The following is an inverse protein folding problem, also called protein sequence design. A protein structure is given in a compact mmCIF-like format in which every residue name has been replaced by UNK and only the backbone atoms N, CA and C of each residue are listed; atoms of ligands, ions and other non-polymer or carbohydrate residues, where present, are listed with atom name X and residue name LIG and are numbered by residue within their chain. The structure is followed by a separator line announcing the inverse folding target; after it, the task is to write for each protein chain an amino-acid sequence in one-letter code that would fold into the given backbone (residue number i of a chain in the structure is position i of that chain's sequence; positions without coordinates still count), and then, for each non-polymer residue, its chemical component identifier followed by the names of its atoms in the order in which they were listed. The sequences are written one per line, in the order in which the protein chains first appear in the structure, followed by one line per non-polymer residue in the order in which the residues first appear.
data_IF_987659079493
#
_entry.id   IF_987659079493
#
_cell.length_a   1.000
_cell.length_b   1.000
_cell.length_c   1.000
_cell.angle_alpha   90.00
_cell.angle_beta   90.00
_cell.angle_gamma   90.00
#
_symmetry.space_group_name_H-M   'P 1'
#
loop_
_entity.id
_entity.type
_entity.pdbx_description
1 polymer ?
#
# COMPACT_ATOMS: atom_id res chain seq x y z
N UNK A 1 36.96 -22.40 1.53
CA UNK A 1 37.83 -22.32 0.39
C UNK A 1 36.55 -22.32 -0.65
N UNK A 2 36.44 -20.97 -0.75
CA UNK A 2 37.18 -20.06 -1.70
C UNK A 2 37.31 -18.94 -1.05
N UNK A 3 38.08 -18.08 -1.05
CA UNK A 3 38.29 -16.49 -0.57
C UNK A 3 38.13 -15.42 -2.07
N UNK A 4 37.28 -14.33 -2.41
CA UNK A 4 37.70 -13.42 -3.16
C UNK A 4 37.64 -12.41 -1.75
N UNK A 5 38.63 -11.66 -1.99
CA UNK A 5 38.94 -10.53 -1.07
C UNK A 5 38.68 -9.02 -1.81
N UNK A 6 38.36 -7.92 -0.73
CA UNK A 6 38.11 -6.95 -0.69
C UNK A 6 39.67 -6.02 -0.59
N UNK A 7 39.47 -4.75 -1.79
CA UNK A 7 40.79 -3.89 -1.38
C UNK A 7 39.89 -2.42 -2.73
N UNK A 8 40.52 -1.11 -1.69
CA UNK A 8 39.88 -0.09 -2.58
C UNK A 8 40.97 1.10 -3.17
N UNK A 9 39.73 1.77 -3.35
CA UNK A 9 40.37 3.12 -3.51
C UNK A 9 41.73 3.64 -5.07
N UNK A 10 41.81 4.65 -5.59
CA UNK A 10 42.30 6.29 -5.83
C UNK A 10 41.75 6.61 -6.72
N UNK A 11 42.06 7.97 -6.69
CA UNK A 11 41.08 9.07 -7.92
C UNK A 11 41.88 9.99 -9.06
N UNK A 12 41.44 10.13 -10.08
CA UNK A 12 42.24 11.26 -10.87
C UNK A 12 40.64 12.44 -11.18
N UNK A 13 41.39 13.41 -11.05
CA UNK A 13 41.57 14.96 -11.52
C UNK A 13 40.58 14.96 -12.43
N UNK A 14 39.72 16.89 -12.09
CA UNK A 14 39.23 17.93 -13.34
C UNK A 14 39.74 17.97 -14.08
N UNK A 15 39.09 18.97 -14.79
CA UNK A 15 39.09 20.15 -15.87
C UNK A 15 39.61 20.02 -17.21
N UNK A 16 39.82 21.49 -17.77
CA UNK A 16 38.61 21.54 -19.12
C UNK A 16 38.96 22.19 -20.22
N UNK A 17 37.62 22.11 -21.06
CA UNK A 17 37.97 23.29 -22.50
C UNK A 17 36.91 23.65 -22.83
N UNK A 18 37.27 24.98 -23.52
CA UNK A 18 35.76 25.71 -24.07
C UNK A 18 35.98 25.51 -25.62
N UNK A 19 34.68 26.03 -26.36
CA UNK A 19 34.33 26.28 -27.69
C UNK A 19 35.70 26.87 -28.77
N UNK A 20 35.36 27.00 -30.24
CA UNK A 20 34.56 27.65 -30.81
C UNK A 20 34.06 26.64 -32.33
N UNK A 21 32.59 26.48 -32.99
CA UNK A 21 32.03 27.99 -33.05
C UNK A 21 31.92 27.55 -35.27
N UNK A 22 30.55 27.34 -35.25
CA UNK A 22 30.06 27.85 -36.92
C UNK A 22 28.79 27.59 -37.09
N UNK A 23 28.20 29.23 -37.05
CA UNK A 23 27.21 29.36 -38.50
C UNK A 23 26.02 28.70 -38.81
N UNK A 24 24.60 29.09 -38.71
CA UNK A 24 23.73 29.10 -39.29
C UNK A 24 22.79 28.39 -40.19
N UNK A 25 21.48 28.59 -40.70
CA UNK A 25 20.75 29.90 -40.39
C UNK A 25 19.05 29.18 -39.75
N UNK A 26 18.46 30.54 -39.34
CA UNK A 26 17.15 30.78 -39.15
C UNK A 26 16.07 29.99 -39.92
N UNK A 27 15.19 29.49 -39.30
CA UNK A 27 13.32 28.86 -39.71
C UNK A 27 12.66 30.09 -38.92
N UNK A 28 11.79 30.57 -39.46
CA UNK A 28 10.70 31.83 -38.50
C UNK A 28 9.42 31.02 -38.53
N UNK A 29 9.27 31.80 -37.28
CA UNK A 29 7.69 31.56 -36.64
C UNK A 29 7.21 33.36 -36.41
N UNK A 30 6.33 33.67 -37.59
CA UNK A 30 5.90 34.84 -36.99
C UNK A 30 4.74 35.31 -36.22
N UNK A 31 4.92 36.59 -35.86
CA UNK A 31 4.36 36.86 -35.03
C UNK A 31 3.03 37.67 -35.86
N UNK A 32 1.94 36.85 -35.68
CA UNK A 32 1.31 37.99 -36.45
C UNK A 32 -0.31 38.81 -35.21
N UNK A 33 -0.50 39.87 -35.14
CA UNK A 33 -1.28 40.88 -34.15
C UNK A 33 -2.54 40.07 -33.74
N UNK A 34 -2.96 40.40 -32.41
CA UNK A 34 -4.22 40.87 -31.86
C UNK A 34 -5.82 41.04 -32.95
N UNK A 35 -6.45 40.31 -33.25
CA UNK A 35 -8.40 40.58 -33.14
C UNK A 35 -8.87 40.15 -31.83
N UNK A 36 -9.25 41.60 -31.49
CA UNK A 36 -10.26 41.47 -30.17
C UNK A 36 -11.21 40.61 -30.68
N UNK A 37 -11.57 39.62 -29.97
CA UNK A 37 -12.95 39.12 -29.83
C UNK A 37 -12.76 39.19 -28.49
N UNK A 38 -13.55 39.69 -27.76
CA UNK A 38 -14.52 39.50 -25.89
C UNK A 38 -14.79 38.19 -25.84
N UNK A 39 -14.35 37.36 -25.21
CA UNK A 39 -14.49 36.24 -24.82
C UNK A 39 -14.99 36.55 -23.14
N UNK A 40 -16.39 36.29 -23.18
CA UNK A 40 -17.42 36.75 -21.74
C UNK A 40 -16.59 36.11 -20.11
N UNK A 41 -16.33 36.72 -19.87
CA UNK A 41 -15.76 36.46 -18.34
C UNK A 41 -16.27 35.18 -17.27
N UNK A 42 -16.49 34.24 -17.86
CA UNK A 42 -16.99 33.39 -16.87
C UNK A 42 -15.88 33.23 -15.48
N UNK A 43 -16.86 33.98 -14.50
CA UNK A 43 -15.67 34.43 -13.12
C UNK A 43 -16.24 33.49 -12.47
N UNK A 44 -16.47 31.87 -12.24
CA UNK A 44 -16.57 30.96 -12.19
C UNK A 44 -15.14 30.60 -11.83
N UNK A 45 -14.35 30.99 -10.89
CA UNK A 45 -12.88 30.17 -10.23
C UNK A 45 -13.34 28.87 -10.00
N UNK A 46 -12.89 27.86 -10.54
CA UNK A 46 -13.43 26.23 -9.67
C UNK A 46 -12.05 26.57 -8.45
N UNK A 47 -12.95 26.78 -7.37
CA UNK A 47 -12.52 26.73 -5.92
C UNK A 47 -11.83 25.06 -5.71
N UNK A 48 -11.16 24.33 -6.20
CA UNK A 48 -10.54 22.91 -5.82
C UNK A 48 -10.08 23.17 -4.52
N UNK A 49 -10.74 22.06 -3.64
CA UNK A 49 -9.98 22.03 -2.77
C UNK A 49 -9.17 20.35 -2.65
N UNK A 50 -7.77 20.62 -2.16
CA UNK A 50 -7.19 19.27 -2.51
C UNK A 50 -7.13 18.54 -1.09
N UNK A 51 -7.81 17.86 -0.73
CA UNK A 51 -7.78 17.32 0.20
C UNK A 51 -6.51 15.76 0.55
N UNK A 52 -5.51 16.91 0.79
CA UNK A 52 -3.92 15.73 1.34
C UNK A 52 -4.91 14.79 2.52
N UNK A 53 -5.77 13.81 2.19
CA UNK A 53 -5.93 12.73 3.09
C UNK A 53 -4.76 11.76 3.24
N UNK A 54 -3.91 11.92 4.16
CA UNK A 54 -3.03 11.32 4.84
C UNK A 54 -4.13 10.07 4.93
N UNK A 55 -4.84 8.71 5.02
CA UNK A 55 -5.42 7.78 4.95
C UNK A 55 -4.32 7.08 6.10
N UNK A 56 -4.65 7.37 7.76
CA UNK A 56 -4.26 7.01 8.89
C UNK A 56 -4.00 5.10 8.03
N UNK A 57 -3.25 4.52 8.28
CA UNK A 57 -3.04 3.06 7.84
C UNK A 57 -4.08 1.92 9.08
N UNK A 58 -5.13 1.38 9.67
CA UNK A 58 -5.13 1.04 10.67
C UNK A 58 -4.20 0.48 11.38
N UNK A 59 -3.84 0.03 12.47
CA UNK A 59 -2.59 -0.70 12.96
C UNK A 59 -3.41 -2.08 12.46
N UNK A 60 -2.10 -2.70 11.73
CA UNK A 60 -1.97 -4.01 11.38
C UNK A 60 -2.50 -4.72 12.85
N UNK A 61 -3.80 -5.70 12.63
CA UNK A 61 -4.12 -6.39 13.73
C UNK A 61 -3.25 -7.86 13.34
N UNK A 62 -2.60 -8.59 14.41
CA UNK A 62 -2.20 -9.45 14.45
C UNK A 62 -3.57 -10.50 14.87
N UNK A 63 -3.66 -11.53 14.19
CA UNK A 63 -4.78 -12.87 14.50
C UNK A 63 -3.69 -13.65 14.63
N UNK A 64 -3.72 -14.92 16.19
CA UNK A 64 -3.13 -15.53 16.29
C UNK A 64 -3.98 -16.52 15.77
N UNK A 65 -3.89 -18.08 15.19
CA UNK A 65 -4.42 -19.51 14.91
C UNK A 65 -3.55 -20.12 14.64
N UNK A 66 -4.51 -21.75 15.35
CA UNK A 66 -3.11 -22.56 15.44
C UNK A 66 -3.77 -23.40 13.78
N UNK A 67 -2.40 -23.96 12.58
CA UNK A 67 -2.54 -24.07 11.56
C UNK A 67 -2.27 -25.61 11.47
N UNK A 68 -3.88 -26.22 10.91
CA UNK A 68 -4.12 -27.90 10.72
C UNK A 68 -3.50 -28.50 9.33
N UNK A 69 -3.10 -27.26 8.69
CA UNK A 69 -2.45 -27.89 6.98
C UNK A 69 -2.15 -28.97 6.92
N UNK A 70 -1.05 -29.81 8.02
CA UNK A 70 -0.81 -31.13 8.43
C UNK A 70 -0.85 -32.04 9.29
N UNK A 71 -2.22 -31.31 9.82
CA UNK A 71 -2.55 -31.71 10.94
C UNK A 71 -2.44 -33.49 11.01
N UNK A 72 -2.05 -34.42 11.64
CA UNK A 72 -2.84 -35.66 11.72
C UNK A 72 -3.67 -36.11 12.77
N UNK A 73 -4.18 -36.48 12.95
CA UNK A 73 -5.07 -36.95 14.13
C UNK A 73 -4.73 -38.38 15.06
N UNK A 74 -3.96 -38.96 13.94
CA UNK A 74 -3.72 -40.67 14.32
C UNK A 74 -2.75 -39.97 14.93
N UNK A 75 -1.37 -39.65 14.62
CA UNK A 75 -0.30 -39.31 15.22
C UNK A 75 -0.41 -38.33 16.05
N UNK A 76 -1.50 -37.63 16.51
CA UNK A 76 -1.29 -36.66 17.52
C UNK A 76 -2.26 -37.38 18.65
N UNK A 77 -3.25 -38.04 18.74
CA UNK A 77 -3.33 -39.48 19.35
C UNK A 77 -2.30 -40.20 19.77
N UNK A 78 -1.18 -40.40 19.06
CA UNK A 78 -0.32 -41.33 19.77
C UNK A 78 0.73 -40.55 20.52
N UNK A 79 1.05 -39.56 19.70
CA UNK A 79 1.78 -38.75 21.16
C UNK A 79 1.97 -38.02 22.65
N UNK A 80 -0.17 -37.98 22.41
CA UNK A 80 -0.34 -38.07 23.51
C UNK A 80 -0.53 -38.97 24.61
N UNK A 81 -0.93 -40.74 24.08
CA UNK A 81 -0.57 -41.23 24.85
C UNK A 81 0.68 -41.69 25.15
N UNK A 82 1.90 -41.76 24.45
CA UNK A 82 2.69 -42.08 24.52
C UNK A 82 3.60 -40.95 25.63
N UNK A 83 3.24 -39.94 25.97
CA UNK A 83 3.43 -38.77 26.80
C UNK A 83 3.52 -39.40 28.11
N UNK A 84 4.89 -38.98 28.85
CA UNK A 84 4.47 -38.98 30.26
C UNK A 84 3.57 -37.86 30.80
N UNK A 85 2.49 -38.27 31.73
CA UNK A 85 1.92 -37.86 32.92
C UNK A 85 1.99 -38.00 34.02
N UNK A 86 3.17 -38.63 34.48
CA UNK A 86 3.35 -38.51 36.01
C UNK A 86 3.79 -37.37 36.71
N UNK A 87 4.60 -36.38 35.94
CA UNK A 87 4.75 -34.90 36.44
C UNK A 87 3.72 -34.20 36.62
N UNK A 88 1.92 -34.13 36.12
CA UNK A 88 1.27 -34.03 35.85
C UNK A 88 0.44 -34.50 37.81
N UNK A 89 0.50 -35.75 38.02
CA UNK A 89 -0.16 -36.39 38.75
C UNK A 89 0.61 -36.11 40.18
N UNK A 90 2.07 -36.22 40.03
CA UNK A 90 3.02 -36.14 40.91
C UNK A 90 3.07 -34.79 41.77
N UNK A 91 2.61 -33.35 41.09
CA UNK A 91 2.64 -32.07 41.49
C UNK A 91 2.08 -31.70 43.02
N UNK A 92 2.52 -31.00 43.87
CA UNK A 92 2.40 -31.14 45.25
C UNK A 92 1.11 -29.51 45.13
N UNK A 93 0.49 -29.51 44.59
CA UNK A 93 -0.50 -28.81 44.44
C UNK A 93 -1.02 -28.52 43.04
N UNK A 94 -2.95 -28.13 42.77
CA UNK A 94 -3.21 -28.06 42.21
C UNK A 94 -2.73 -26.92 40.89
N UNK A 95 -2.10 -25.96 41.11
CA UNK A 95 -1.47 -25.17 40.19
C UNK A 95 -0.88 -25.98 40.01
N UNK A 96 0.20 -26.00 40.17
CA UNK A 96 1.53 -26.94 39.32
C UNK A 96 1.33 -27.85 38.80
N UNK A 97 0.01 -28.90 39.01
CA UNK A 97 -0.10 -29.64 38.61
C UNK A 97 -0.97 -29.58 37.24
N UNK A 98 -1.50 -27.98 36.81
CA UNK A 98 -2.95 -27.84 36.01
C UNK A 98 -1.67 -27.32 34.72
N UNK A 99 -0.58 -26.04 35.65
CA UNK A 99 0.43 -26.21 34.72
C UNK A 99 1.27 -26.98 34.05
N UNK A 100 1.50 -27.86 34.96
CA UNK A 100 2.27 -29.17 33.81
C UNK A 100 1.62 -29.53 32.98
N UNK A 101 0.17 -30.17 33.56
CA UNK A 101 -0.39 -30.69 32.29
C UNK A 101 -0.84 -29.66 31.53
N UNK A 102 -0.88 -28.70 31.10
CA UNK A 102 -1.14 -27.20 29.86
C UNK A 102 0.31 -27.44 29.10
N UNK A 103 1.24 -27.47 29.86
CA UNK A 103 2.95 -27.36 29.29
C UNK A 103 2.84 -28.50 28.54
N UNK A 104 2.62 -29.55 28.71
CA UNK A 104 3.05 -31.07 28.14
C UNK A 104 1.82 -30.96 27.36
N UNK A 105 0.85 -30.81 27.07
CA UNK A 105 -0.81 -30.51 26.21
C UNK A 105 -0.01 -29.38 25.13
N UNK A 106 0.35 -28.44 25.21
CA UNK A 106 0.47 -27.10 24.44
C UNK A 106 2.12 -27.53 23.73
N UNK A 107 2.71 -28.16 24.14
CA UNK A 107 4.24 -28.40 23.34
C UNK A 107 3.45 -29.61 22.79
N UNK A 108 2.93 -30.48 22.64
CA UNK A 108 2.15 -31.50 21.46
C UNK A 108 1.36 -30.70 20.77
N UNK A 109 0.30 -30.17 21.28
CA UNK A 109 -0.40 -29.52 20.01
C UNK A 109 -0.20 -28.28 19.27
N UNK A 110 1.55 -27.63 19.99
CA UNK A 110 2.32 -26.94 19.43
C UNK A 110 3.01 -27.53 17.91
N UNK A 111 3.61 -28.79 17.88
CA UNK A 111 4.33 -30.20 17.33
C UNK A 111 3.39 -30.36 16.16
N UNK A 112 2.13 -30.61 16.13
CA UNK A 112 0.89 -31.04 15.78
C UNK A 112 -0.08 -29.72 15.04
N UNK A 113 0.20 -28.83 15.23
CA UNK A 113 -0.69 -27.65 15.16
C UNK A 113 -0.29 -26.26 15.55
N UNK A 114 0.90 -26.17 15.03
CA UNK A 114 1.61 -25.19 15.76
C UNK A 114 0.96 -23.48 15.48
N UNK A 115 0.74 -22.37 16.61
CA UNK A 115 0.38 -21.15 16.65
C UNK A 115 0.82 -20.66 15.47
N UNK A 116 0.32 -19.59 14.60
CA UNK A 116 0.72 -18.55 13.80
C UNK A 116 0.19 -17.79 13.72
N UNK A 117 0.93 -16.15 13.90
CA UNK A 117 0.54 -14.62 13.71
C UNK A 117 0.33 -14.92 12.38
N UNK A 118 -1.03 -14.04 11.71
CA UNK A 118 -1.20 -13.97 10.61
C UNK A 118 -1.50 -12.14 11.00
N UNK A 119 -1.09 -11.52 9.92
CA UNK A 119 -1.33 -9.93 9.94
C UNK A 119 -2.98 -9.54 8.91
N UNK A 120 -3.44 -9.67 9.66
CA UNK A 120 -4.46 -9.02 8.93
C UNK A 120 -4.50 -7.30 8.49
N UNK A 121 -4.33 -6.83 7.05
CA UNK A 121 -4.75 -5.58 6.77
C UNK A 121 -6.38 -5.06 7.88
N UNK A 122 -5.78 -3.93 8.38
CA UNK A 122 -6.80 -2.94 9.11
C UNK A 122 -8.33 -2.54 7.83
N UNK A 123 -7.87 -1.91 6.92
CA UNK A 123 -8.62 -2.06 6.02
C UNK A 123 -9.60 -2.59 4.96
N UNK A 124 -10.62 -2.79 5.06
CA UNK A 124 -11.36 -3.02 4.21
C UNK A 124 -11.31 -2.53 2.69
N UNK A 125 -10.65 -2.93 1.80
CA UNK A 125 -10.37 -2.11 0.36
C UNK A 125 -11.63 -2.35 -0.37
N UNK A 126 -12.40 -1.21 -0.24
CA UNK A 126 -14.25 -1.67 -1.38
C UNK A 126 -13.98 -2.10 -2.30
N UNK A 127 -13.16 -1.32 -3.04
CA UNK A 127 -12.65 -1.42 -4.49
C UNK A 127 -11.95 -2.57 -4.97
N UNK A 128 -12.01 -3.46 -4.23
CA UNK A 128 -11.55 -4.47 -4.52
C UNK A 128 -11.78 -5.39 -4.94
N UNK A 129 -11.79 -6.06 -6.64
CA UNK A 129 -12.78 -7.04 -7.09
C UNK A 129 -11.74 -8.70 -7.38
N UNK A 130 -12.08 -9.59 -7.32
CA UNK A 130 -11.49 -11.09 -7.40
C UNK A 130 -10.83 -10.55 -8.37
N UNK A 131 -11.13 -10.15 -9.61
CA UNK A 131 -10.26 -9.54 -10.88
C UNK A 131 -9.15 -8.93 -10.79
N UNK A 132 -9.36 -7.87 -9.73
CA UNK A 132 -8.39 -7.07 -9.51
C UNK A 132 -7.39 -7.52 -8.75
N UNK A 133 -7.49 -8.78 -8.13
CA UNK A 133 -6.75 -9.83 -7.17
C UNK A 133 -6.18 -10.21 -7.97
N UNK A 134 -6.85 -11.05 -9.07
CA UNK A 134 -5.65 -11.73 -9.77
C UNK A 134 -4.68 -10.92 -10.74
N UNK A 135 -5.19 -10.00 -11.67
CA UNK A 135 -3.89 -9.08 -11.89
C UNK A 135 -3.13 -8.36 -11.07
N UNK A 136 -3.30 -8.38 -9.82
CA UNK A 136 -1.98 -7.98 -8.64
C UNK A 136 -1.40 -9.21 -8.32
N UNK A 137 -1.89 -10.99 -8.30
CA UNK A 137 -0.79 -11.94 -7.98
C UNK A 137 -0.02 -11.94 -9.61
N UNK A 138 -0.70 -12.00 -10.44
CA UNK A 138 -0.11 -11.89 -11.72
C UNK A 138 1.07 -10.81 -12.27
N UNK A 139 0.66 -9.53 -11.50
CA UNK A 139 2.33 -9.18 -11.69
C UNK A 139 3.48 -9.71 -10.83
N UNK A 140 2.68 -10.00 -9.79
CA UNK A 140 3.86 -10.26 -8.74
C UNK A 140 4.54 -11.78 -9.13
N UNK A 141 3.40 -12.62 -9.90
CA UNK A 141 4.07 -13.85 -10.09
C UNK A 141 5.24 -13.55 -11.23
N UNK A 142 5.00 -12.21 -12.37
CA UNK A 142 6.05 -11.82 -13.45
C UNK A 142 6.64 -11.37 -12.82
N UNK A 143 7.06 -10.28 -11.85
CA UNK A 143 7.96 -9.88 -11.21
C UNK A 143 8.70 -10.63 -10.88
N UNK A 144 8.62 -11.41 -9.93
CA UNK A 144 9.36 -13.13 -9.70
C UNK A 144 9.68 -13.86 -10.44
N UNK A 145 9.16 -13.99 -11.76
CA UNK A 145 10.21 -14.56 -13.06
C UNK A 145 10.79 -13.60 -13.81
N UNK A 146 10.94 -12.34 -13.77
CA UNK A 146 11.61 -11.64 -13.83
C UNK A 146 12.90 -11.52 -13.53
N UNK A 147 12.99 -11.43 -11.76
CA UNK A 147 13.92 -11.38 -11.34
C UNK A 147 14.55 -12.91 -10.99
N UNK A 148 13.99 -13.84 -11.65
CA UNK A 148 14.77 -15.02 -11.49
C UNK A 148 15.54 -15.31 -12.85
N UNK A 149 14.83 -14.76 -13.70
CA UNK A 149 15.45 -14.87 -15.26
C UNK A 149 16.31 -14.15 -15.82
N UNK A 150 16.07 -12.82 -15.16
CA UNK A 150 16.46 -11.60 -15.84
C UNK A 150 16.46 -11.70 -17.29
N UNK A 151 15.50 -11.84 -17.92
CA UNK A 151 15.09 -11.46 -19.10
C UNK A 151 14.00 -10.65 -19.72
N UNK A 152 14.54 -10.12 -20.48
CA UNK A 152 14.08 -8.98 -21.28
C UNK A 152 12.59 -8.88 -21.94
N UNK A 153 12.70 -10.01 -22.60
CA UNK A 153 11.30 -10.04 -22.51
C UNK A 153 10.17 -10.64 -21.40
N UNK A 154 10.77 -11.11 -20.28
CA UNK A 154 9.77 -11.39 -18.95
C UNK A 154 9.54 -9.69 -18.30
N UNK A 155 11.27 -9.24 -18.30
CA UNK A 155 10.69 -7.45 -18.04
C UNK A 155 9.60 -6.74 -18.85
N UNK A 156 9.38 -6.96 -19.85
CA UNK A 156 8.15 -6.38 -20.87
C UNK A 156 6.73 -6.67 -20.24
N UNK A 157 6.91 -8.05 -20.31
CA UNK A 157 5.67 -8.19 -20.13
C UNK A 157 5.41 -7.87 -18.48
N UNK A 158 6.16 -7.94 -17.66
CA UNK A 158 5.96 -7.27 -16.20
C UNK A 158 5.52 -6.03 -16.36
N UNK A 159 6.12 -4.79 -17.09
CA UNK A 159 6.14 -4.17 -17.51
C UNK A 159 4.54 -4.09 -17.98
N UNK A 160 4.29 -4.75 -19.08
CA UNK A 160 2.71 -4.32 -19.49
C UNK A 160 1.55 -4.98 -18.41
N UNK A 161 1.80 -6.02 -17.43
CA UNK A 161 0.66 -6.28 -16.92
C UNK A 161 0.97 -5.37 -15.26
N UNK A 162 2.15 -5.17 -15.19
CA UNK A 162 2.42 -3.25 -13.78
C UNK A 162 1.10 -2.38 -14.26
N UNK A 163 1.36 -2.18 -15.91
CA UNK A 163 0.69 -0.81 -15.92
C UNK A 163 -0.73 -1.12 -16.09
N UNK A 164 -1.39 -2.30 -16.42
CA UNK A 164 -2.65 -2.69 -16.88
C UNK A 164 -3.40 -2.82 -15.17
N UNK A 165 -2.81 -3.31 -14.01
CA UNK A 165 -2.80 -3.15 -12.86
C UNK A 165 -3.08 -1.83 -12.25
N UNK A 166 -2.02 -1.30 -12.64
CA UNK A 166 -2.34 0.20 -12.08
C UNK A 166 -3.23 1.11 -12.35
N UNK A 167 -4.01 0.83 -13.94
CA UNK A 167 -4.74 1.33 -14.64
C UNK A 167 -6.36 0.96 -14.21
N UNK A 168 -6.49 -0.66 -13.60
CA UNK A 168 -7.39 -1.22 -13.65
C UNK A 168 -7.71 -0.57 -11.65
N UNK A 169 -6.79 -0.45 -11.08
CA UNK A 169 -6.47 -0.09 -9.61
C UNK A 169 -7.62 1.67 -9.73
N UNK A 170 -7.02 2.17 -10.21
CA UNK A 170 -7.37 3.77 -10.28
C UNK A 170 -9.20 4.17 -10.93
N UNK A 171 -9.39 3.16 -11.95
CA UNK A 171 -10.36 3.14 -12.16
C UNK A 171 -11.36 2.45 -11.17
N UNK A 172 -11.32 1.22 -11.03
CA UNK A 172 -12.08 0.70 -9.27
C UNK A 172 -12.01 1.65 -8.33
N UNK A 173 -11.32 2.45 -7.67
CA UNK A 173 -11.11 3.41 -7.11
C UNK A 173 -12.52 4.67 -7.67
N UNK A 174 -12.26 4.94 -9.14
CA UNK A 174 -12.82 6.28 -9.73
C UNK A 174 -13.97 5.38 -9.47
N UNK A 175 -14.69 4.49 -9.88
CA UNK A 175 -15.99 3.91 -10.17
C UNK A 175 -16.85 3.65 -8.71
N UNK A 176 -16.14 3.18 -7.77
CA UNK A 176 -16.13 2.94 -6.29
C UNK A 176 -16.46 4.64 -5.43
N UNK A 177 -15.92 5.50 -5.92
CA UNK A 177 -16.17 7.14 -4.99
C UNK A 177 -17.42 7.55 -6.14
N UNK A 178 -17.42 7.63 -7.62
CA UNK A 178 -18.59 7.55 -8.28
C UNK A 178 -20.06 7.39 -7.85
N UNK A 179 -19.65 5.85 -7.57
CA UNK A 179 -21.01 5.25 -7.38
C UNK A 179 -21.76 5.70 -5.57
N UNK A 180 -20.69 6.06 -4.38
CA UNK A 180 -21.05 7.14 -3.19
C UNK A 180 -21.30 7.94 -3.80
N UNK A 181 -21.26 8.57 -4.78
CA UNK A 181 -21.74 10.02 -4.47
C UNK A 181 -22.66 10.17 -5.09
N UNK A 182 -22.75 9.17 -6.20
CA UNK A 182 -24.16 9.20 -6.55
C UNK A 182 -25.49 8.45 -6.02
N UNK A 183 -25.00 7.20 -5.02
CA UNK A 183 -25.96 7.45 -3.96
C UNK A 183 -26.17 8.06 -2.90
N UNK A 184 -25.53 9.11 -2.76
CA UNK A 184 -26.02 10.01 -1.63
C UNK A 184 -25.99 11.64 -1.97
N UNK A 185 -26.72 11.66 -3.69
CA UNK A 185 -26.82 12.95 -4.03
C UNK A 185 -28.03 13.79 -3.38
N UNK A 186 -28.79 13.21 -2.74
CA UNK A 186 -29.44 14.05 -1.92
C UNK A 186 -29.84 13.73 -0.20
N UNK A 187 -28.25 13.22 -0.03
CA UNK A 187 -27.78 12.79 1.31
C UNK A 187 -26.45 12.99 1.58
N UNK A 188 -26.44 14.44 2.06
CA UNK A 188 -24.96 15.15 2.32
C UNK A 188 -24.57 14.48 4.02
N UNK A 189 -25.69 13.88 4.37
CA UNK A 189 -25.39 13.34 5.72
C UNK A 189 -24.86 11.87 5.75
N UNK A 190 -25.63 11.62 4.73
CA UNK A 190 -25.01 9.86 4.08
C UNK A 190 -23.46 9.78 3.02
N UNK A 191 -23.65 11.33 2.19
CA UNK A 191 -22.09 11.00 1.57
C UNK A 191 -21.01 11.14 3.06
N UNK A 192 -21.13 12.12 3.93
CA UNK A 192 -20.50 12.90 4.51
C UNK A 192 -20.15 11.31 5.80
N UNK A 193 -21.02 10.87 5.36
CA UNK A 193 -20.67 9.49 6.93
C UNK A 193 -19.82 8.34 5.71
N UNK A 194 -19.61 8.31 4.58
CA UNK A 194 -19.09 7.48 3.72
C UNK A 194 -17.92 7.72 3.68
N UNK A 195 -17.51 8.65 3.34
CA UNK A 195 -16.17 9.68 3.18
C UNK A 195 -15.63 9.51 4.31
N UNK A 196 -15.78 9.87 5.34
CA UNK A 196 -15.16 9.80 6.51
C UNK A 196 -14.91 8.45 6.91
N UNK A 197 -15.73 7.53 6.46
CA UNK A 197 -15.31 5.87 6.92
C UNK A 197 -14.08 5.95 6.18
N UNK A 198 -13.80 6.00 4.58
CA UNK A 198 -13.06 5.73 3.56
C UNK A 198 -11.87 6.51 3.72
N UNK A 199 -11.86 7.88 4.28
CA UNK A 199 -10.74 8.76 4.77
C UNK A 199 -10.00 7.80 6.36
N UNK A 200 -11.02 7.15 6.84
CA UNK A 200 -10.45 7.04 8.34
C UNK A 200 -10.71 8.67 9.10
N UNK A 201 -11.43 9.25 8.97
CA UNK A 201 -11.43 10.31 9.77
C UNK A 201 -12.48 9.92 10.73
N UNK A 202 -11.60 9.19 11.66
CA UNK A 202 -12.35 8.84 13.42
C UNK A 202 -11.85 10.29 13.75
N UNK A 203 -13.60 10.47 14.76
CA UNK A 203 -13.26 11.62 14.82
C UNK A 203 -12.30 11.93 16.29
N UNK A 204 -10.96 11.63 16.19
CA UNK A 204 -10.11 12.22 17.38
C UNK A 204 -10.98 14.05 17.80
N UNK A 205 -11.09 13.60 18.66
CA UNK A 205 -11.41 15.34 19.74
C UNK A 205 -10.53 15.96 19.42
N UNK A 206 -10.08 16.78 18.88
CA UNK A 206 -8.68 17.38 18.18
C UNK A 206 -8.36 17.65 17.31
N UNK A 207 -8.98 19.38 17.11
CA UNK A 207 -8.53 19.84 15.52
C UNK A 207 -8.97 20.04 14.76
N UNK A 208 -9.47 21.22 14.39
CA UNK A 208 -10.50 21.25 12.68
C UNK A 208 -9.64 21.36 11.56
N UNK A 209 -9.78 21.94 10.66
CA UNK A 209 -8.45 21.88 9.41
C UNK A 209 -7.85 23.06 9.69
N UNK A 210 -6.53 23.13 10.17
CA UNK A 210 -6.10 24.35 10.04
C UNK A 210 -5.59 24.80 8.72
N UNK A 211 -5.77 26.38 8.57
CA UNK A 211 -5.19 27.35 7.61
C UNK A 211 -6.31 26.84 6.12
N UNK A 212 -7.09 27.77 6.08
CA UNK A 212 -7.53 28.13 4.84
C UNK A 212 -6.38 29.55 4.34
N UNK A 213 -5.15 28.91 3.74
CA UNK A 213 -4.41 29.55 2.93
C UNK A 213 -5.07 30.71 1.93
N UNK A 214 -5.76 32.05 1.93
CA UNK A 214 -6.43 32.31 0.83
C UNK A 214 -4.62 33.57 -0.01
N UNK A 215 -4.30 33.00 -0.47
CA UNK A 215 -2.94 34.07 -1.15
C UNK A 215 -4.14 34.72 -1.68
N UNK A 216 -3.95 36.41 -0.70
CA UNK A 216 -4.35 37.38 -1.54
C UNK A 216 -3.74 38.29 -2.29
N UNK A 217 -4.24 38.37 -3.96
CA UNK A 217 -3.54 38.77 -5.08
C UNK A 217 -3.69 39.83 -4.73
N UNK A 218 -2.58 41.04 -4.67
CA UNK A 218 -2.52 42.12 -4.82
C UNK A 218 -2.35 43.15 -5.95
N UNK A 219 -3.71 43.45 -6.25
CA UNK A 219 -4.43 44.50 -7.09
C UNK A 219 -3.39 45.75 -7.05
N UNK A 220 -1.89 46.10 -8.02
CA UNK A 220 -1.72 47.70 -7.76
C UNK A 220 -1.85 47.95 -9.17
N UNK A 221 -2.77 48.92 -9.12
CA UNK A 221 -3.14 49.94 -10.33
C UNK A 221 -2.76 51.24 -9.78
N UNK A 222 -1.54 51.32 -10.66
CA UNK A 222 -1.39 52.89 -10.92
C UNK A 222 -2.06 53.89 -11.73
N UNK A 223 -1.85 55.08 -11.47
CA UNK A 223 -2.96 56.20 -11.93
C UNK A 223 -2.37 56.54 -13.18
#
# INVERSE_FOLDING_TARGET
MYFWEQHPLTPHTNTPRTTPGEDTPATPWGRHNTENSSLPVLSDQLVFCTLKAGVPKAPPRAIEYRLFKHYDKERFLQDLRSTDWSPGYNANDVSTAVNTWCTIYSSIAGQHAPIKIQRVKGLKTPWMTPQLSKLIQDRDRFHKKALKSNSAAVWSTYRKVRNKTNEEVKQAKSNYFQECINNNKDNGAGLWKTLNEITNRENKSGSGPTCISSDEVLDNNPS
#
